data_IF_037675745729
#
_entry.id   IF_037675745729
#
_cell.length_a   1.000
_cell.length_b   1.000
_cell.length_c   1.000
_cell.angle_alpha   90.00
_cell.angle_beta   90.00
_cell.angle_gamma   90.00
#
_symmetry.space_group_name_H-M   'P 1'
#
loop_
_entity.id
_entity.type
_entity.pdbx_description
1 polymer ?
#
# COMPACT_ATOMS: atom_id res chain seq x y z
N UNK A 1 26.29 -51.20 39.84
CA UNK A 1 25.06 -52.14 39.50
C UNK A 1 23.92 -51.58 39.19
N UNK A 2 23.79 -52.07 37.88
CA UNK A 2 23.01 -52.36 36.92
C UNK A 2 21.56 -52.44 36.97
N UNK A 3 21.27 -52.38 35.79
CA UNK A 3 19.70 -52.65 35.20
C UNK A 3 18.23 -51.67 35.65
N UNK A 4 17.58 -51.26 34.99
CA UNK A 4 17.10 -51.71 33.86
C UNK A 4 16.16 -50.66 32.89
N UNK A 5 16.40 -50.54 31.47
CA UNK A 5 15.55 -50.56 30.37
C UNK A 5 14.13 -50.88 30.77
N UNK A 6 12.92 -49.49 30.47
CA UNK A 6 11.48 -50.39 30.60
C UNK A 6 11.08 -49.09 29.54
N UNK A 7 10.91 -49.62 28.08
CA UNK A 7 10.30 -48.89 27.39
C UNK A 7 8.73 -49.71 27.19
N UNK A 8 7.77 -48.40 27.16
CA UNK A 8 6.61 -49.05 26.90
C UNK A 8 6.18 -48.26 25.92
N UNK A 9 5.59 -49.00 24.72
CA UNK A 9 5.18 -48.67 23.31
C UNK A 9 3.76 -48.41 23.94
N UNK A 10 2.69 -47.60 23.76
CA UNK A 10 0.84 -47.68 23.34
C UNK A 10 0.72 -47.17 22.08
N UNK A 11 0.12 -47.79 21.24
CA UNK A 11 -0.58 -48.09 20.09
C UNK A 11 -1.50 -46.88 19.94
N UNK A 12 -1.35 -46.24 18.80
CA UNK A 12 -2.11 -45.61 17.73
C UNK A 12 -3.61 -45.53 17.97
N UNK A 13 -4.50 -44.79 18.08
CA UNK A 13 -5.86 -44.32 17.26
C UNK A 13 -5.47 -43.43 16.29
N UNK A 14 -5.93 -43.97 15.56
CA UNK A 14 -6.33 -43.22 13.65
C UNK A 14 -8.07 -43.15 13.80
N UNK A 15 -8.38 -41.89 13.64
CA UNK A 15 -9.94 -41.86 12.92
C UNK A 15 -10.21 -39.98 12.95
N UNK A 16 -10.15 -39.53 12.09
CA UNK A 16 -11.15 -39.03 11.08
C UNK A 16 -11.59 -37.32 11.73
N UNK A 17 -10.69 -36.29 10.81
CA UNK A 17 -11.85 -35.02 9.94
C UNK A 17 -10.45 -34.75 9.40
N UNK A 18 -10.56 -34.72 8.09
CA UNK A 18 -11.49 -34.71 7.10
C UNK A 18 -12.01 -33.04 7.50
N UNK A 19 -11.43 -32.13 6.75
CA UNK A 19 -11.64 -31.19 6.51
C UNK A 19 -10.57 -30.13 5.74
N UNK A 20 -10.55 -30.21 4.67
CA UNK A 20 -10.14 -29.05 3.57
C UNK A 20 -10.74 -27.60 4.39
N UNK A 21 -9.89 -27.02 4.85
CA UNK A 21 -10.67 -25.50 5.30
C UNK A 21 -10.03 -24.99 4.48
N UNK A 22 -11.01 -24.70 3.11
CA UNK A 22 -10.38 -23.50 2.54
C UNK A 22 -10.92 -22.21 3.13
N UNK A 23 -9.33 -21.05 3.30
CA UNK A 23 -9.41 -19.60 3.97
C UNK A 23 -9.30 -19.49 2.86
N UNK A 24 -10.29 -18.85 2.12
CA UNK A 24 -10.03 -17.66 1.26
C UNK A 24 -11.54 -17.11 0.49
N UNK A 25 -11.82 -16.55 1.72
CA UNK A 25 -13.25 -15.69 0.83
C UNK A 25 -13.93 -14.77 2.58
N UNK A 26 -12.94 -14.06 3.26
CA UNK A 26 -13.15 -13.57 4.05
C UNK A 26 -11.97 -12.05 4.29
N UNK A 27 -11.28 -12.55 3.83
CA UNK A 27 -9.90 -10.87 3.58
C UNK A 27 -9.52 -10.22 2.85
N UNK A 28 -10.46 -10.57 1.41
CA UNK A 28 -10.48 -9.98 0.49
C UNK A 28 -11.98 -8.92 0.09
N UNK A 29 -12.69 -9.55 0.92
CA UNK A 29 -14.16 -8.22 1.05
C UNK A 29 -14.19 -7.73 1.80
N UNK A 30 -13.08 -7.85 3.14
CA UNK A 30 -12.88 -6.62 4.22
C UNK A 30 -11.93 -5.41 3.10
N UNK A 31 -10.75 -6.19 2.74
CA UNK A 31 -9.89 -5.28 1.61
C UNK A 31 -10.70 -4.05 0.89
N UNK A 32 -11.23 -4.94 -0.24
CA UNK A 32 -11.72 -4.15 -0.95
C UNK A 32 -12.75 -2.72 -0.32
N UNK A 33 -13.83 -3.63 0.96
CA UNK A 33 -14.80 -2.56 1.28
C UNK A 33 -13.70 -1.19 2.01
N UNK A 34 -12.57 -1.62 2.23
CA UNK A 34 -12.03 -0.16 2.57
C UNK A 34 -11.21 0.44 1.69
N UNK A 35 -10.80 -0.40 0.15
CA UNK A 35 -10.55 0.12 -1.03
C UNK A 35 -11.38 0.97 -1.61
N UNK A 36 -12.57 0.72 -1.96
CA UNK A 36 -13.33 1.61 -2.05
C UNK A 36 -13.59 3.11 -1.15
N UNK A 37 -13.83 2.29 0.22
CA UNK A 37 -13.92 3.89 0.46
C UNK A 37 -13.28 5.05 0.77
N UNK A 38 -11.55 4.57 0.72
CA UNK A 38 -10.51 5.32 0.56
C UNK A 38 -10.63 6.27 -0.50
N UNK A 39 -11.02 5.34 -1.99
CA UNK A 39 -11.04 6.21 -2.91
C UNK A 39 -12.56 6.85 -3.18
N UNK A 40 -13.35 6.67 -2.52
CA UNK A 40 -14.76 7.43 -2.37
C UNK A 40 -14.50 8.70 -1.51
N UNK A 41 -13.68 8.61 -0.99
CA UNK A 41 -12.91 9.49 0.26
C UNK A 41 -12.06 10.45 -0.36
N UNK A 42 -11.01 10.33 -1.51
CA UNK A 42 -10.44 10.66 -2.21
C UNK A 42 -10.71 12.12 -3.05
N UNK A 43 -9.97 13.16 -2.55
CA UNK A 43 -9.68 14.59 -3.28
C UNK A 43 -8.58 14.15 -4.76
N UNK A 44 -9.41 14.80 -5.82
CA UNK A 44 -8.14 14.96 -6.65
C UNK A 44 -7.22 16.56 -6.07
N UNK A 45 -5.66 16.04 -6.09
CA UNK A 45 -4.67 17.18 -5.31
C UNK A 45 -4.35 18.11 -6.32
N UNK A 46 -4.25 19.18 -6.31
CA UNK A 46 -3.68 20.24 -6.82
C UNK A 46 -2.65 20.86 -6.31
N UNK A 47 -1.22 20.69 -7.49
CA UNK A 47 -0.05 20.65 -6.75
C UNK A 47 0.16 22.11 -6.40
N UNK A 48 -0.33 22.89 -6.98
CA UNK A 48 0.02 24.31 -6.53
C UNK A 48 -0.86 24.54 -4.80
N UNK A 49 -1.80 24.40 -4.75
CA UNK A 49 -2.41 24.16 -3.72
C UNK A 49 -1.72 23.21 -2.44
N UNK A 50 -0.93 22.11 -3.13
CA UNK A 50 0.03 21.34 -1.69
C UNK A 50 1.29 21.76 -1.73
N UNK A 51 1.53 23.16 -2.45
CA UNK A 51 3.07 23.86 -2.91
C UNK A 51 2.57 24.71 -1.80
N UNK A 52 1.34 25.74 -1.89
CA UNK A 52 1.26 26.75 -1.28
C UNK A 52 0.48 26.64 0.74
N UNK A 53 0.48 25.28 0.88
CA UNK A 53 0.44 25.00 2.19
C UNK A 53 -1.72 24.96 2.20
N UNK A 54 -2.45 24.98 1.75
CA UNK A 54 -3.15 24.88 1.17
C UNK A 54 -3.92 23.69 1.69
N UNK A 55 -3.46 22.83 1.02
CA UNK A 55 -4.06 20.99 1.26
C UNK A 55 -3.84 21.17 2.58
N UNK A 56 -4.53 20.29 3.69
CA UNK A 56 -4.28 19.87 4.84
C UNK A 56 -3.63 18.42 5.30
N UNK A 57 -2.28 18.19 5.91
CA UNK A 57 -2.06 17.15 6.53
C UNK A 57 -3.13 15.93 6.60
N UNK A 58 -2.67 14.94 6.48
CA UNK A 58 -4.39 14.09 6.41
C UNK A 58 -4.94 13.84 5.64
N UNK A 59 -5.04 14.89 4.52
CA UNK A 59 -6.03 14.61 3.62
C UNK A 59 -6.13 13.73 2.56
N UNK A 60 -7.04 12.69 2.43
CA UNK A 60 -6.81 11.56 1.85
C UNK A 60 -7.62 12.34 0.12
N UNK A 61 -6.62 11.92 -0.86
CA UNK A 61 -5.99 12.48 -2.44
C UNK A 61 -6.12 10.81 -3.08
N UNK A 62 -6.41 11.45 -4.29
CA UNK A 62 -5.92 10.73 -5.73
C UNK A 62 -5.32 12.38 -6.59
N UNK A 63 -4.08 11.46 -7.37
CA UNK A 63 -3.09 12.16 -7.87
C UNK A 63 -2.83 10.87 -9.09
N UNK A 64 -2.78 11.22 -10.59
CA UNK A 64 -2.61 10.90 -12.02
C UNK A 64 -1.44 11.17 -12.42
N UNK A 65 -1.01 10.54 -12.81
CA UNK A 65 0.58 10.97 -13.41
C UNK A 65 1.68 9.73 -13.42
N UNK A 66 2.73 10.52 -13.92
CA UNK A 66 4.07 8.95 -14.45
C UNK A 66 5.24 8.65 -13.38
N UNK A 67 5.50 7.40 -12.97
CA UNK A 67 6.00 7.14 -11.97
C UNK A 67 7.74 7.37 -12.60
N UNK A 68 8.48 8.13 -11.44
CA UNK A 68 9.87 7.89 -11.75
C UNK A 68 10.36 7.35 -10.31
N UNK A 69 11.57 6.15 -9.93
CA UNK A 69 12.19 5.49 -9.13
C UNK A 69 13.08 6.75 -7.90
N UNK A 70 13.00 6.84 -7.10
CA UNK A 70 13.76 7.39 -5.63
C UNK A 70 14.70 6.81 -5.12
N UNK A 71 14.32 5.59 -4.65
CA UNK A 71 15.03 4.76 -3.92
C UNK A 71 14.79 3.10 -4.38
N UNK A 72 12.99 3.20 -5.47
CA UNK A 72 12.93 1.81 -5.78
C UNK A 72 11.23 2.17 -6.29
N UNK A 73 10.27 0.87 -6.38
CA UNK A 73 9.20 1.18 -6.94
C UNK A 73 8.23 -0.26 -6.07
N UNK A 74 8.99 -0.47 -4.90
CA UNK A 74 8.49 -1.47 -4.25
C UNK A 74 7.72 -1.15 -2.99
N UNK A 75 7.17 -2.04 -2.23
CA UNK A 75 6.37 -1.51 -0.79
C UNK A 75 7.44 -1.05 0.11
N UNK A 76 7.28 0.01 0.35
CA UNK A 76 8.35 0.83 1.30
C UNK A 76 9.50 1.88 1.01
N UNK A 77 9.34 1.77 -0.67
CA UNK A 77 10.18 2.63 -1.40
C UNK A 77 9.66 3.84 -1.35
N UNK A 78 10.40 4.87 -2.32
CA UNK A 78 9.83 6.30 -2.80
C UNK A 78 9.55 6.16 -4.51
N UNK A 79 9.07 6.95 -4.80
CA UNK A 79 9.06 7.24 -6.36
C UNK A 79 8.51 8.43 -6.29
N UNK A 80 8.65 9.56 -7.64
CA UNK A 80 8.33 10.92 -7.69
C UNK A 80 7.48 10.18 -8.88
N UNK A 81 6.10 10.82 -9.04
CA UNK A 81 4.84 11.28 -9.49
C UNK A 81 4.88 12.89 -9.98
N UNK A 82 5.20 12.50 -11.24
CA UNK A 82 5.02 13.52 -12.45
C UNK A 82 3.96 13.98 -12.99
N UNK A 83 2.89 14.82 -12.14
CA UNK A 83 1.30 14.99 -13.33
C UNK A 83 1.29 15.94 -14.48
N UNK A 84 0.08 16.03 -15.07
CA UNK A 84 -0.15 17.18 -15.70
C UNK A 84 -1.39 17.89 -15.24
N UNK A 85 -1.04 19.19 -15.18
CA UNK A 85 -1.58 20.26 -14.44
C UNK A 85 -2.42 20.84 -15.48
N UNK A 86 -3.47 22.06 -14.88
CA UNK A 86 -3.81 22.94 -15.42
C UNK A 86 -3.11 23.98 -15.65
N UNK A 87 -2.29 24.15 -14.93
CA UNK A 87 -1.36 25.47 -14.86
C UNK A 87 0.47 24.75 -15.22
N UNK A 88 0.54 23.34 -15.47
CA UNK A 88 1.93 23.11 -16.02
C UNK A 88 2.00 21.63 -15.50
N UNK A 89 3.25 21.18 -15.42
CA UNK A 89 3.46 19.86 -14.48
C UNK A 89 3.41 20.18 -13.03
N UNK A 90 3.27 19.17 -12.39
CA UNK A 90 2.81 19.25 -10.85
C UNK A 90 4.26 18.16 -10.62
N UNK A 91 4.46 17.68 -9.22
CA UNK A 91 5.46 16.26 -8.97
C UNK A 91 5.33 16.42 -7.46
N UNK A 92 4.76 15.10 -6.95
CA UNK A 92 4.75 14.54 -5.86
C UNK A 92 5.67 13.70 -5.66
N UNK A 93 6.17 13.61 -3.83
CA UNK A 93 6.84 12.21 -3.57
C UNK A 93 6.00 11.59 -3.07
N UNK A 94 5.91 10.11 -3.41
CA UNK A 94 5.55 9.45 -3.15
C UNK A 94 5.68 8.47 -2.35
N UNK A 95 5.61 7.92 -1.04
CA UNK A 95 5.59 6.60 -0.49
C UNK A 95 4.77 6.01 -0.46
N UNK A 96 5.42 4.59 -1.51
CA UNK A 96 4.53 3.61 -1.40
C UNK A 96 4.35 2.61 -0.18
N UNK A 97 2.78 2.45 -0.29
CA UNK A 97 2.33 0.92 0.71
C UNK A 97 1.80 0.46 -0.03
N UNK A 98 1.12 0.23 -1.47
CA UNK A 98 0.68 -0.55 -1.69
C UNK A 98 1.96 -2.02 -2.27
N UNK A 99 1.00 -2.42 -2.50
CA UNK A 99 1.67 -4.52 -2.98
C UNK A 99 2.07 -4.31 -4.82
N UNK A 100 1.50 -2.94 -5.25
CA UNK A 100 1.62 -3.05 -6.65
C UNK A 100 2.93 -3.05 -7.25
N UNK A 101 3.24 -3.48 -7.97
CA UNK A 101 4.58 -3.12 -8.55
C UNK A 101 4.53 -2.41 -9.72
N UNK A 102 5.00 -1.04 -9.45
CA UNK A 102 5.23 0.08 -10.45
C UNK A 102 6.53 0.31 -11.12
N UNK A 103 5.97 0.57 -12.41
CA UNK A 103 7.89 0.30 -12.90
C UNK A 103 7.68 2.10 -13.76
N UNK A 104 9.51 2.01 -13.72
CA UNK A 104 10.16 3.29 -14.47
C UNK A 104 8.96 3.93 -15.50
N UNK A 105 8.35 4.86 -15.74
CA UNK A 105 7.73 5.65 -16.60
C UNK A 105 6.81 5.01 -16.62
N UNK A 106 6.31 4.64 -15.99
CA UNK A 106 4.44 3.77 -15.80
C UNK A 106 3.55 4.88 -15.23
N UNK A 107 2.31 5.24 -16.49
CA UNK A 107 1.22 5.86 -15.63
C UNK A 107 0.47 5.20 -14.68
N UNK A 108 0.01 6.35 -13.44
CA UNK A 108 -0.49 5.68 -12.58
C UNK A 108 -1.26 6.43 -12.23
N UNK A 109 -2.80 5.88 -11.06
CA UNK A 109 -3.24 6.49 -10.37
C UNK A 109 -3.12 6.42 -9.04
N UNK A 110 -2.52 6.98 -7.88
CA UNK A 110 -2.44 7.01 -6.57
C UNK A 110 -3.73 7.73 -5.45
N UNK A 111 -3.78 6.57 -4.86
CA UNK A 111 -4.74 7.06 -3.48
C UNK A 111 -4.45 7.03 -2.46
N UNK A 112 -3.70 8.03 -1.49
CA UNK A 112 -3.24 8.02 -0.68
C UNK A 112 -3.33 9.25 0.45
N UNK A 113 -2.98 9.25 1.80
CA UNK A 113 -2.94 10.41 2.31
C UNK A 113 -1.95 11.27 1.95
N UNK A 114 -2.08 13.03 2.12
CA UNK A 114 -0.92 14.00 1.60
C UNK A 114 -0.38 14.12 3.06
N UNK A 115 0.95 13.91 2.95
CA UNK A 115 1.56 14.04 4.49
C UNK A 115 2.21 15.76 4.46
N UNK A 116 1.80 16.26 3.77
CA UNK A 116 2.46 18.04 3.70
C UNK A 116 4.00 18.26 2.77
N UNK A 117 4.92 18.38 3.32
CA UNK A 117 5.78 18.82 2.26
C UNK A 117 7.04 18.06 3.01
N UNK A 118 8.02 17.52 2.24
CA UNK A 118 9.24 16.87 2.48
C UNK A 118 10.03 17.77 2.97
N UNK A 119 11.61 17.31 4.00
CA UNK A 119 12.44 18.12 4.02
C UNK A 119 13.15 19.18 2.88
N UNK A 120 13.21 19.15 2.15
CA UNK A 120 13.26 19.99 0.74
C UNK A 120 12.46 20.58 0.13
N UNK A 121 11.06 20.64 0.79
CA UNK A 121 9.97 21.52 0.55
C UNK A 121 8.90 20.95 -0.55
N UNK A 122 9.41 19.43 -1.33
CA UNK A 122 8.34 19.05 -1.84
C UNK A 122 6.66 18.27 -1.21
N UNK A 123 5.81 18.44 -1.83
CA UNK A 123 4.49 18.08 -1.48
C UNK A 123 4.72 16.31 -1.76
N UNK A 124 4.31 15.65 -0.40
CA UNK A 124 4.23 13.93 -0.01
C UNK A 124 2.86 13.86 -0.15
N UNK A 125 2.81 12.33 -0.80
CA UNK A 125 1.59 11.62 -0.55
C UNK A 125 2.56 10.06 0.10
N UNK A 126 1.49 9.48 1.33
CA UNK A 126 1.78 7.96 1.53
C UNK A 126 0.56 7.26 0.60
N UNK A 127 0.94 6.90 -0.30
CA UNK A 127 0.25 5.89 -1.16
C UNK A 127 -0.35 4.44 -0.48
N UNK A 128 -1.49 4.07 -0.48
CA UNK A 128 -2.32 3.14 0.11
C UNK A 128 -2.71 2.56 -1.23
N UNK A 129 -3.10 2.64 -2.33
CA UNK A 129 -3.34 2.18 -3.45
C UNK A 129 -3.18 2.82 -4.56
N UNK A 130 -2.10 1.82 -5.78
CA UNK A 130 -1.72 2.55 -7.04
C UNK A 130 -2.54 1.58 -7.82
N UNK A 131 -2.97 2.12 -9.12
CA UNK A 131 -3.48 1.97 -10.11
C UNK A 131 -3.25 2.00 -11.54
#
# INVERSE_FOLDING_TARGET
MKKASLLLATALLLAACGGEQAEDGQSTEVEQETEEGLKDQAVEIDFVAANDDSVPAGTIVKAEGVASPITGTEIGDEFLLTTQESEGEGAYVVSNNSSVDVQDGQEVTVYGSFDGKTESGSPKITATIIE
#
